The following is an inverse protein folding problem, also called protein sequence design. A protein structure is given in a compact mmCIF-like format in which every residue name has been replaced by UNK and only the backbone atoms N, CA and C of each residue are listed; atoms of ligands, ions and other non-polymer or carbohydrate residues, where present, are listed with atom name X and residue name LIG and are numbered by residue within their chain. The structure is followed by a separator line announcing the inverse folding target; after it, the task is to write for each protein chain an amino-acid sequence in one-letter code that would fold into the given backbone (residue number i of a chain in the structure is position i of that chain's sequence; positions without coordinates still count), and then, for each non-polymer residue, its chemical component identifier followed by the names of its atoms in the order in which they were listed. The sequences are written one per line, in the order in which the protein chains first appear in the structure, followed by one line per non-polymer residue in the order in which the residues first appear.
data_IF_716528601268
#
_entry.id   IF_716528601268
#
_cell.length_a   1.000
_cell.length_b   1.000
_cell.length_c   1.000
_cell.angle_alpha   90.00
_cell.angle_beta   90.00
_cell.angle_gamma   90.00
#
_symmetry.space_group_name_H-M   'P 1'
#
loop_
_entity.id
_entity.type
_entity.pdbx_description
1 polymer ?
#
# COMPACT_ATOMS: atom_id res chain seq x y z
N UNK A 1 11.95 -13.57 -6.43
CA UNK A 1 12.71 -15.01 -6.40
C UNK A 1 14.13 -14.56 -6.25
N UNK A 2 14.84 -13.88 -7.12
CA UNK A 2 16.11 -13.42 -6.68
C UNK A 2 16.47 -12.95 -4.80
N UNK A 3 15.90 -12.51 -4.54
CA UNK A 3 16.27 -12.16 -2.98
C UNK A 3 15.63 -13.47 -2.24
N UNK A 4 14.91 -14.00 -2.43
CA UNK A 4 14.30 -15.45 -1.94
C UNK A 4 15.60 -16.42 -2.19
N UNK A 5 15.90 -16.65 -3.58
CA UNK A 5 17.61 -17.74 -3.68
C UNK A 5 18.88 -16.71 -3.15
N UNK A 6 19.13 -15.72 -3.01
CA UNK A 6 20.23 -15.21 -2.42
C UNK A 6 19.93 -15.36 -1.17
N UNK A 7 19.57 -15.54 -0.30
CA UNK A 7 19.10 -15.93 1.31
C UNK A 7 18.46 -16.89 1.76
N UNK A 8 18.05 -17.60 0.78
CA UNK A 8 17.60 -19.60 1.34
C UNK A 8 18.76 -19.82 2.63
N UNK A 9 19.68 -20.07 2.09
CA UNK A 9 20.44 -20.77 2.85
C UNK A 9 21.44 -19.88 4.05
N UNK A 10 20.62 -18.88 4.50
CA UNK A 10 21.58 -17.83 5.40
C UNK A 10 20.55 -18.74 6.67
N UNK A 11 21.31 -18.92 7.43
CA UNK A 11 20.85 -19.11 8.82
C UNK A 11 20.11 -18.22 9.73
N UNK A 12 20.15 -16.65 8.74
CA UNK A 12 19.87 -15.46 10.29
C UNK A 12 18.61 -15.19 8.99
N UNK A 13 18.37 -15.84 8.38
CA UNK A 13 17.40 -15.64 8.04
C UNK A 13 15.95 -15.53 8.22
N UNK A 14 14.69 -15.19 8.88
CA UNK A 14 13.80 -15.64 8.94
C UNK A 14 12.42 -15.18 8.28
N UNK A 15 11.81 -16.11 8.08
CA UNK A 15 10.70 -16.15 6.53
C UNK A 15 9.28 -15.64 7.64
N UNK A 16 8.98 -14.81 6.78
CA UNK A 16 7.48 -14.44 7.24
C UNK A 16 6.55 -14.21 6.50
N UNK A 17 5.35 -15.39 6.48
CA UNK A 17 4.32 -15.14 5.30
C UNK A 17 3.47 -13.99 5.80
N UNK A 18 2.82 -12.75 5.39
CA UNK A 18 2.26 -12.06 5.74
C UNK A 18 0.80 -11.61 4.66
N UNK A 19 0.56 -13.06 4.84
CA UNK A 19 -0.64 -13.52 3.97
C UNK A 19 -0.65 -13.23 2.65
N UNK A 20 -1.87 -13.56 1.63
CA UNK A 20 -2.34 -13.79 0.38
C UNK A 20 -1.66 -13.09 -0.03
N UNK A 21 -0.83 -12.04 -1.30
CA UNK A 21 -0.75 -11.09 -2.04
C UNK A 21 -1.86 -10.88 -3.08
N UNK A 22 -1.38 -9.71 -3.57
CA UNK A 22 -2.53 -9.13 -4.55
C UNK A 22 -2.23 -9.89 -5.73
N UNK A 23 -3.62 -10.41 -6.27
CA UNK A 23 -3.63 -11.60 -7.45
C UNK A 23 -3.60 -10.86 -8.31
N UNK A 24 -2.20 -10.29 -9.29
CA UNK A 24 -1.60 -9.81 -9.98
C UNK A 24 -0.48 -9.21 -10.09
N UNK A 25 0.30 -9.24 -8.56
CA UNK A 25 1.11 -8.90 -8.39
C UNK A 25 2.35 -9.19 -9.32
N UNK A 26 3.31 -8.43 -9.60
CA UNK A 26 4.12 -8.67 -10.08
C UNK A 26 5.44 -7.88 -10.28
N UNK A 27 6.57 -8.09 -10.35
CA UNK A 27 7.68 -7.56 -9.84
C UNK A 27 8.44 -7.60 -11.55
N UNK A 28 9.51 -6.22 -11.83
CA UNK A 28 10.37 -6.65 -12.90
C UNK A 28 11.57 -7.07 -12.74
N UNK A 29 11.65 -7.84 -13.74
CA UNK A 29 12.78 -9.08 -13.72
C UNK A 29 14.30 -8.09 -14.26
N UNK A 30 15.36 -8.29 -14.20
CA UNK A 30 16.38 -7.38 -14.50
C UNK A 30 17.19 -7.30 -15.74
N UNK A 31 16.47 -8.43 -16.11
CA UNK A 31 16.50 -9.20 -17.91
C UNK A 31 15.27 -8.39 -18.82
N UNK A 32 14.64 -8.06 -17.97
CA UNK A 32 13.47 -7.53 -19.43
C UNK A 32 12.24 -8.70 -19.65
N UNK A 33 12.23 -9.86 -18.06
CA UNK A 33 10.37 -10.38 -18.16
C UNK A 33 10.13 -9.83 -16.51
N UNK A 34 8.90 -10.47 -16.57
CA UNK A 34 8.68 -10.18 -15.01
C UNK A 34 7.99 -11.60 -14.58
N UNK A 35 8.29 -11.37 -12.95
CA UNK A 35 7.53 -12.35 -12.21
C UNK A 35 6.18 -11.93 -11.52
N UNK A 36 5.59 -13.01 -11.76
CA UNK A 36 3.72 -13.07 -11.52
C UNK A 36 3.74 -13.88 -10.13
N UNK A 37 2.78 -13.58 -9.95
CA UNK A 37 2.61 -14.69 -8.46
C UNK A 37 1.09 -15.47 -9.11
N UNK A 38 1.11 -16.61 -8.97
CA UNK A 38 -0.07 -17.69 -9.17
C UNK A 38 -0.61 -18.50 -8.14
N UNK A 39 -1.18 -17.98 -7.69
CA UNK A 39 -1.59 -19.30 -6.78
C UNK A 39 -0.67 -19.09 -5.39
N UNK A 40 0.19 -19.91 -5.09
CA UNK A 40 1.39 -20.30 -4.42
C UNK A 40 2.42 -19.71 -4.69
N UNK A 41 2.43 -20.09 -6.29
CA UNK A 41 3.84 -19.88 -7.13
C UNK A 41 4.27 -18.63 -7.50
N UNK A 42 5.38 -18.93 -8.16
CA UNK A 42 5.80 -17.62 -8.73
C UNK A 42 6.05 -18.14 -10.44
N UNK A 43 5.59 -17.78 -10.94
CA UNK A 43 6.32 -17.56 -12.54
C UNK A 43 6.76 -16.12 -12.89
N UNK A 44 8.11 -16.67 -13.94
CA UNK A 44 8.78 -16.09 -14.72
C UNK A 44 8.15 -15.87 -16.09
N UNK A 45 7.59 -14.37 -16.38
CA UNK A 45 7.26 -14.32 -17.98
C UNK A 45 8.36 -13.52 -18.31
N UNK A 46 9.31 -14.05 -19.44
CA UNK A 46 10.52 -13.85 -19.97
C UNK A 46 10.08 -12.53 -20.70
N UNK A 47 10.99 -11.18 -21.16
CA UNK A 47 11.00 -10.24 -22.51
C UNK A 47 10.57 -11.00 -23.99
N UNK A 48 11.35 -12.54 -24.27
CA UNK A 48 11.88 -12.61 -25.45
C UNK A 48 11.55 -14.07 -25.13
N UNK A 49 11.02 -14.76 -26.27
CA UNK A 49 10.93 -15.81 -26.49
C UNK A 49 12.37 -16.64 -27.29
N UNK A 50 12.45 -18.05 -26.16
CA UNK A 50 13.91 -18.82 -25.94
C UNK A 50 14.98 -18.09 -25.23
N UNK A 51 14.66 -17.18 -24.18
CA UNK A 51 15.24 -16.94 -23.31
C UNK A 51 15.33 -18.53 -22.31
N UNK A 52 16.45 -17.96 -21.76
CA UNK A 52 17.22 -19.77 -20.98
C UNK A 52 16.74 -18.81 -19.39
N UNK A 53 15.31 -19.44 -18.71
CA UNK A 53 14.84 -19.02 -17.59
C UNK A 53 15.22 -19.56 -16.56
N UNK A 54 15.83 -18.67 -15.47
CA UNK A 54 16.60 -19.12 -14.26
C UNK A 54 15.54 -19.87 -13.22
N UNK A 55 15.81 -20.87 -12.79
CA UNK A 55 15.42 -22.29 -12.09
C UNK A 55 14.36 -20.95 -10.86
N UNK A 56 13.35 -20.47 -10.63
CA UNK A 56 12.63 -20.22 -9.59
C UNK A 56 13.00 -21.06 -8.01
N UNK A 57 13.09 -20.38 -7.32
CA UNK A 57 13.36 -20.87 -6.31
C UNK A 57 12.29 -21.20 -5.63
N UNK A 58 12.21 -22.61 -5.01
CA UNK A 58 10.83 -22.75 -4.36
C UNK A 58 10.62 -21.46 -3.07
N UNK A 59 9.12 -21.66 -2.86
CA UNK A 59 8.70 -20.95 -1.85
C UNK A 59 9.52 -21.14 -0.24
N UNK A 60 10.58 -20.42 -0.03
CA UNK A 60 10.24 -20.85 1.98
C UNK A 60 9.20 -21.24 2.89
N UNK A 61 9.79 -22.26 3.73
CA UNK A 61 8.77 -22.35 4.45
C UNK A 61 8.77 -21.22 5.14
N UNK A 62 7.58 -20.15 5.78
CA UNK A 62 7.41 -19.55 6.45
C UNK A 62 7.78 -19.92 7.91
N UNK A 63 8.24 -19.22 9.20
CA UNK A 63 8.74 -19.82 10.30
C UNK A 63 7.36 -18.73 10.96
N UNK A 64 7.13 -17.87 10.27
CA UNK A 64 5.87 -16.68 10.89
C UNK A 64 4.74 -16.72 9.73
N UNK A 65 3.87 -16.62 10.52
CA UNK A 65 2.25 -16.75 9.20
C UNK A 65 1.54 -16.23 9.99
N UNK A 66 0.03 -15.65 9.19
CA UNK A 66 -0.97 -14.99 9.39
C UNK A 66 -2.12 -16.29 9.42
N UNK A 67 -2.99 -16.09 10.26
CA UNK A 67 -4.27 -16.89 10.15
C UNK A 67 -5.52 -16.06 10.62
N UNK A 68 -7.02 -16.42 10.32
CA UNK A 68 -8.14 -15.85 11.30
C UNK A 68 -8.12 -14.26 10.40
N UNK A 69 -7.84 -13.76 9.00
CA UNK A 69 -7.75 -12.98 8.51
C UNK A 69 -8.48 -12.37 8.21
N UNK A 70 -9.02 -11.12 9.15
CA UNK A 70 -10.27 -10.42 9.21
C UNK A 70 -10.28 -9.03 8.30
N UNK A 71 -10.07 -8.11 7.61
CA UNK A 71 -9.98 -6.74 7.05
C UNK A 71 -11.41 -5.85 7.14
N UNK A 72 -11.08 -5.25 8.73
CA UNK A 72 -13.01 -4.56 8.96
C UNK A 72 -12.09 -2.82 8.23
N UNK A 73 -12.77 -2.16 8.55
CA UNK A 73 -12.57 -0.80 8.20
C UNK A 73 -11.99 0.27 9.66
N UNK A 74 -12.23 0.14 11.17
CA UNK A 74 -11.81 -0.19 11.89
C UNK A 74 -10.12 -0.72 12.52
N UNK A 75 -10.02 -1.57 11.44
CA UNK A 75 -8.57 -2.21 11.65
C UNK A 75 -9.03 -3.65 11.63
N UNK A 76 -7.72 -3.99 10.96
CA UNK A 76 -7.47 -5.64 10.38
C UNK A 76 -7.61 -6.27 12.15
N UNK A 77 -7.52 -7.09 11.92
CA UNK A 77 -7.56 -8.51 13.07
C UNK A 77 -6.83 -10.22 12.21
N UNK A 78 -5.74 -10.30 12.56
CA UNK A 78 -5.21 -11.91 12.84
C UNK A 78 -4.68 -12.46 13.78
N UNK A 79 -4.58 -13.53 13.67
CA UNK A 79 -3.62 -14.57 14.27
C UNK A 79 -2.42 -14.80 14.01
N UNK A 80 -1.17 -14.12 14.72
CA UNK A 80 -0.24 -14.52 14.56
C UNK A 80 0.85 -15.68 15.09
N UNK A 81 0.89 -16.67 13.59
CA UNK A 81 1.73 -17.76 14.64
C UNK A 81 3.22 -18.03 13.98
N UNK A 82 3.83 -18.27 15.16
CA UNK A 82 5.44 -18.41 15.01
C UNK A 82 5.60 -20.15 15.42
N UNK A 83 7.31 -19.85 15.53
CA UNK A 83 7.89 -21.33 16.43
C UNK A 83 7.48 -21.30 17.54
N UNK A 84 7.65 -22.94 18.08
CA UNK A 84 8.01 -23.18 19.41
C UNK A 84 6.04 -22.97 19.99
N UNK A 85 5.28 -23.19 18.78
CA UNK A 85 4.17 -22.93 19.46
C UNK A 85 3.16 -21.56 19.64
N UNK A 86 4.36 -20.59 19.37
CA UNK A 86 3.84 -18.81 19.90
C UNK A 86 2.15 -19.17 18.71
N UNK A 87 1.61 -17.94 19.32
CA UNK A 87 -0.20 -18.29 18.83
C UNK A 87 -0.47 -16.54 19.60
N UNK A 88 -0.41 -15.53 18.68
CA UNK A 88 -0.57 -14.30 19.15
C UNK A 88 -1.88 -13.47 18.31
N UNK A 89 -2.75 -12.51 19.07
CA UNK A 89 -4.09 -12.15 18.53
C UNK A 89 -3.19 -10.79 17.68
N UNK A 90 -3.47 -10.35 16.84
CA UNK A 90 -3.14 -8.75 16.13
C UNK A 90 -4.11 -8.27 15.98
N UNK A 91 -4.48 -7.10 16.31
CA UNK A 91 -6.11 -6.21 16.20
C UNK A 91 -5.42 -4.73 16.51
N UNK A 92 -5.17 -4.14 15.02
CA UNK A 92 -4.73 -3.10 14.40
C UNK A 92 -5.33 -1.65 14.25
N UNK A 93 -4.37 -0.99 15.13
CA UNK A 93 -5.71 0.28 14.52
C UNK A 93 -5.23 1.23 13.36
N UNK A 94 -4.03 0.27 12.60
CA UNK A 94 -4.19 0.82 11.31
C UNK A 94 -4.82 0.19 10.36
N UNK A 95 -5.41 0.77 9.62
CA UNK A 95 -6.49 -0.14 8.62
C UNK A 95 -5.23 -0.84 7.46
N UNK A 96 -5.83 -1.80 6.73
CA UNK A 96 -5.43 -2.49 5.44
C UNK A 96 -4.73 -3.55 5.88
N UNK A 97 -4.34 -4.63 4.68
CA UNK A 97 -3.80 -5.59 4.14
C UNK A 97 -2.08 -5.88 4.63
N UNK A 98 -1.48 -4.85 4.24
CA UNK A 98 0.18 -4.60 4.27
C UNK A 98 0.59 -4.17 5.74
N UNK A 99 -0.30 -3.86 6.74
CA UNK A 99 -0.05 -3.14 7.78
C UNK A 99 -0.21 -4.46 9.23
N UNK A 100 -0.78 -5.44 8.94
CA UNK A 100 -0.45 -7.11 8.76
C UNK A 100 0.49 -7.74 9.33
N UNK A 101 0.99 -7.64 7.80
CA UNK A 101 2.23 -8.00 7.20
C UNK A 101 3.41 -6.95 7.89
N UNK A 102 3.30 -5.93 7.83
CA UNK A 102 4.18 -4.91 8.32
C UNK A 102 4.31 -5.09 10.09
N UNK A 103 2.71 -5.64 10.90
CA UNK A 103 2.94 -6.10 12.08
C UNK A 103 3.67 -7.15 12.03
N UNK A 104 3.06 -8.23 11.35
CA UNK A 104 3.64 -9.76 11.60
C UNK A 104 5.18 -9.95 11.31
N UNK A 105 5.81 -8.86 10.47
CA UNK A 105 7.14 -9.20 10.59
C UNK A 105 7.64 -8.17 11.71
N UNK A 106 7.02 -6.97 12.01
CA UNK A 106 7.81 -6.42 13.05
C UNK A 106 7.24 -7.40 14.64
N UNK A 107 6.83 -8.30 14.99
CA UNK A 107 6.64 -8.92 15.93
C UNK A 107 7.75 -9.63 15.98
N UNK A 108 7.46 -10.55 14.83
CA UNK A 108 9.09 -11.64 14.40
C UNK A 108 10.52 -11.29 14.47
N UNK A 109 10.81 -9.87 13.78
CA UNK A 109 11.59 -8.98 14.57
C UNK A 109 12.35 -8.78 16.20
N UNK A 110 11.41 -8.54 16.78
CA UNK A 110 11.66 -7.84 18.23
C UNK A 110 11.41 -9.64 18.61
N UNK A 111 10.52 -10.83 18.61
CA UNK A 111 11.08 -11.79 19.10
C UNK A 111 12.29 -12.28 18.85
N UNK A 112 13.10 -12.38 17.72
CA UNK A 112 14.09 -12.38 17.17
C UNK A 112 15.63 -11.91 18.16
N UNK A 113 14.89 -11.00 18.71
CA UNK A 113 15.53 -9.59 19.82
C UNK A 113 15.00 -10.09 21.29
N UNK A 114 14.82 -11.27 21.21
CA UNK A 114 14.37 -11.78 22.57
C UNK A 114 13.50 -10.85 23.28
N UNK A 115 12.40 -10.47 23.18
CA UNK A 115 11.04 -9.67 23.18
C UNK A 115 10.25 -10.62 23.30
N UNK A 116 9.33 -10.84 24.55
CA UNK A 116 8.13 -11.67 24.68
C UNK A 116 7.28 -11.05 23.38
N UNK A 117 6.84 -12.51 22.55
CA UNK A 117 5.10 -12.44 21.57
C UNK A 117 4.21 -11.36 22.12
N UNK A 118 3.63 -11.51 22.94
CA UNK A 118 2.67 -10.84 23.34
C UNK A 118 2.94 -9.55 23.51
N UNK A 119 3.93 -8.88 24.10
CA UNK A 119 4.62 -7.51 24.40
C UNK A 119 4.88 -7.41 23.23
N UNK A 120 4.85 -7.90 21.98
CA UNK A 120 5.58 -7.50 20.57
C UNK A 120 4.17 -6.85 20.05
N UNK A 121 3.68 -7.81 20.33
CA UNK A 121 1.89 -7.48 19.76
C UNK A 121 1.14 -7.01 19.84
N UNK A 122 1.60 -6.51 21.56
CA UNK A 122 0.45 -5.45 22.43
C UNK A 122 0.94 -4.03 21.01
N UNK A 123 2.51 -4.22 21.20
CA UNK A 123 3.00 -2.42 21.36
C UNK A 123 2.60 -2.09 19.87
N UNK A 124 2.93 -3.28 18.57
CA UNK A 124 2.35 -2.89 17.12
C UNK A 124 0.61 -2.88 16.97
N UNK A 125 0.16 -3.43 17.80
CA UNK A 125 -1.34 -3.10 17.72
C UNK A 125 -2.19 -1.55 18.71
N UNK A 126 -0.54 -1.51 19.28
CA UNK A 126 -1.50 0.54 20.01
C UNK A 126 -0.89 1.27 18.79
N UNK A 127 -0.13 1.24 17.66
CA UNK A 127 -0.16 2.03 17.06
C UNK A 127 -1.43 2.49 15.87
N UNK A 128 -1.43 4.13 16.33
CA UNK A 128 -2.44 5.12 15.54
C UNK A 128 -2.48 5.26 14.32
N UNK A 129 -1.08 5.93 13.99
CA UNK A 129 -0.75 6.57 13.13
C UNK A 129 0.97 6.24 12.47
N UNK A 130 1.18 6.71 10.63
CA UNK A 130 2.40 6.25 10.94
C UNK A 130 2.96 7.55 9.94
N UNK A 131 3.77 8.81 10.44
CA UNK A 131 3.92 9.53 9.76
C UNK A 131 4.44 9.92 8.48
N UNK A 132 3.55 10.64 7.79
CA UNK A 132 3.70 10.84 5.57
C UNK A 132 2.81 9.49 5.84
N UNK A 133 2.33 8.38 5.84
CA UNK A 133 2.12 7.18 5.60
C UNK A 133 0.47 7.36 5.76
N UNK A 134 -0.40 6.97 7.19
CA UNK A 134 -1.34 7.23 7.76
C UNK A 134 -2.02 8.17 8.77
N UNK A 135 -2.86 8.96 8.83
CA UNK A 135 -3.21 9.83 9.65
C UNK A 135 -4.80 10.10 9.57
N UNK A 136 -5.35 10.36 10.84
CA UNK A 136 -6.76 11.06 11.01
C UNK A 136 -6.84 12.38 11.58
N UNK A 137 -7.57 13.27 11.11
CA UNK A 137 -7.32 14.57 11.69
C UNK A 137 -9.07 15.11 11.48
N UNK A 138 -9.62 15.63 12.44
CA UNK A 138 -10.44 16.71 12.25
C UNK A 138 -9.87 17.93 11.53
N UNK A 139 -11.18 18.03 10.94
CA UNK A 139 -11.10 19.55 10.04
C UNK A 139 -12.15 19.84 9.90
N UNK A 140 -12.58 20.91 10.86
CA UNK A 140 -13.89 21.50 10.75
C UNK A 140 -15.38 21.18 11.22
N UNK A 141 -14.81 19.52 12.23
CA UNK A 141 -16.19 18.71 12.82
C UNK A 141 -16.05 17.87 11.61
N UNK A 142 -15.55 17.72 11.28
CA UNK A 142 -15.38 16.19 9.49
C UNK A 142 -13.97 15.75 9.93
N UNK A 143 -14.24 14.41 10.13
CA UNK A 143 -12.82 12.96 10.22
C UNK A 143 -12.17 13.23 8.70
N UNK A 144 -10.87 13.46 8.16
CA UNK A 144 -10.01 13.20 7.54
C UNK A 144 -9.28 12.02 7.66
N UNK A 145 -9.38 11.19 6.70
CA UNK A 145 -7.79 10.45 7.06
C UNK A 145 -7.22 10.46 5.74
N UNK A 146 -5.80 10.75 5.89
CA UNK A 146 -5.32 11.34 5.32
C UNK A 146 -3.91 9.72 4.89
N UNK A 147 -4.23 9.25 3.85
CA UNK A 147 -3.21 8.45 3.00
C UNK A 147 -1.95 8.74 2.13
N UNK A 148 -0.77 7.87 2.33
CA UNK A 148 -0.14 8.59 1.00
C UNK A 148 0.43 6.65 0.02
N UNK A 149 0.41 7.03 -1.04
CA UNK A 149 0.60 6.05 -1.98
C UNK A 149 1.77 6.74 -3.15
N UNK A 150 2.65 5.83 -3.23
CA UNK A 150 3.69 6.16 -4.43
C UNK A 150 3.81 4.99 -5.26
N UNK A 151 3.21 3.99 -5.13
CA UNK A 151 3.39 2.89 -6.44
C UNK A 151 1.67 1.75 -6.93
N UNK A 152 2.08 1.90 -7.48
CA UNK A 152 0.55 0.82 -8.11
C UNK A 152 -0.19 -0.09 -6.96
N UNK A 153 0.94 -0.69 -6.46
CA UNK A 153 0.48 -1.61 -4.90
C UNK A 153 0.14 -1.16 -3.80
N UNK A 154 0.73 0.20 -3.53
CA UNK A 154 0.28 0.66 -2.34
C UNK A 154 -1.20 2.00 -2.73
N UNK A 155 -1.17 1.88 -3.91
CA UNK A 155 -2.24 2.56 -4.04
C UNK A 155 -3.74 1.76 -4.30
N UNK A 156 -3.40 0.09 -4.99
CA UNK A 156 -4.35 -0.80 -4.92
C UNK A 156 -4.70 -1.43 -2.97
N UNK A 157 -3.49 -1.03 -1.91
CA UNK A 157 -4.11 -1.29 -1.13
C UNK A 157 -4.24 0.21 -0.29
N UNK A 158 -4.68 1.26 -0.67
CA UNK A 158 -5.00 2.45 0.22
C UNK A 158 -6.60 2.39 -0.83
N UNK A 159 -7.03 1.92 -1.92
CA UNK A 159 -8.31 1.89 -2.54
C UNK A 159 -9.00 1.08 -1.38
N UNK A 160 -8.32 -0.20 -0.98
CA UNK A 160 -9.37 -1.09 0.04
C UNK A 160 -9.43 -0.84 1.63
N UNK A 161 -8.54 0.77 2.00
CA UNK A 161 -8.79 1.13 3.38
C UNK A 161 -10.08 2.23 3.38
N UNK A 162 -10.60 2.89 1.80
CA UNK A 162 -11.47 3.29 1.89
C UNK A 162 -12.54 3.23 2.79
N UNK A 163 -13.11 3.65 3.77
CA UNK A 163 -14.86 3.32 4.47
C UNK A 163 -15.65 3.51 3.13
N UNK A 164 -16.44 2.16 3.35
CA UNK A 164 -17.86 2.25 2.30
C UNK A 164 -18.38 3.63 2.30
N UNK A 165 -18.74 4.02 3.56
CA UNK A 165 -19.76 4.79 4.23
C UNK A 165 -19.11 6.53 3.99
N UNK A 166 -17.74 6.30 3.51
CA UNK A 166 -17.20 7.77 3.19
C UNK A 166 -17.96 8.75 1.60
N UNK A 167 -18.30 9.78 2.09
CA UNK A 167 -19.39 10.50 0.85
C UNK A 167 -18.28 11.23 -0.35
N UNK A 168 -17.09 11.69 0.08
CA UNK A 168 -16.24 12.17 0.06
C UNK A 168 -14.88 11.45 -0.24
N UNK A 169 -13.58 11.36 -1.39
CA UNK A 169 -12.64 10.73 -1.56
C UNK A 169 -12.19 12.20 -2.91
N UNK A 170 -10.81 12.74 -2.00
CA UNK A 170 -9.92 13.48 -2.43
C UNK A 170 -8.60 13.20 -2.84
N UNK A 171 -7.92 12.91 -3.82
CA UNK A 171 -7.16 12.00 -4.59
C UNK A 171 -5.88 13.66 -5.40
N UNK A 172 -4.89 13.82 -4.74
CA UNK A 172 -4.01 14.18 -5.11
C UNK A 172 -2.76 13.98 -5.80
N UNK A 173 -2.00 14.01 -6.75
CA UNK A 173 -1.12 13.53 -7.38
C UNK A 173 0.07 14.68 -7.75
N UNK A 174 1.13 14.35 -7.56
CA UNK A 174 2.35 15.24 -7.82
C UNK A 174 3.07 14.96 -8.58
N UNK A 175 3.86 15.89 -9.70
CA UNK A 175 4.97 15.27 -10.39
C UNK A 175 6.46 15.65 -9.63
N UNK A 176 6.70 16.13 -8.15
CA UNK A 176 7.79 16.57 -7.83
C UNK A 176 8.66 15.01 -7.73
N UNK A 177 10.31 15.86 -7.57
CA UNK A 177 11.43 14.42 -7.82
C UNK A 177 11.24 13.96 -6.51
N UNK A 178 12.14 12.78 -6.23
CA UNK A 178 12.72 11.98 -7.20
C UNK A 178 11.53 11.21 -8.17
N UNK A 179 10.13 11.08 -7.23
CA UNK A 179 9.41 9.74 -7.57
C UNK A 179 8.37 9.96 -9.09
N UNK A 180 8.17 11.39 -9.17
CA UNK A 180 7.02 12.14 -9.74
C UNK A 180 7.21 12.36 -10.82
N UNK A 181 8.31 12.42 -11.83
CA UNK A 181 8.36 12.88 -13.51
C UNK A 181 7.67 11.63 -14.32
N UNK A 182 7.57 10.68 -14.42
CA UNK A 182 6.71 9.73 -14.70
C UNK A 182 5.73 9.15 -14.43
N UNK A 183 4.62 9.23 -14.98
CA UNK A 183 3.17 8.99 -14.23
C UNK A 183 2.36 7.69 -14.92
N UNK A 184 3.46 7.22 -15.93
CA UNK A 184 2.86 5.66 -16.47
C UNK A 184 2.37 4.92 -15.91
N UNK A 185 2.89 4.54 -14.33
CA UNK A 185 2.02 3.78 -13.35
C UNK A 185 0.66 4.10 -12.89
N UNK A 186 -0.12 5.39 -13.19
CA UNK A 186 -1.31 5.47 -13.07
C UNK A 186 -2.30 5.01 -13.95
N UNK A 187 -1.56 4.25 -15.00
CA UNK A 187 -2.69 3.08 -16.13
C UNK A 187 -1.95 1.96 -15.21
N UNK A 188 -1.66 1.63 -14.29
CA UNK A 188 -1.55 -0.03 -13.90
C UNK A 188 -2.72 0.32 -12.60
N UNK A 189 -2.48 1.55 -11.82
CA UNK A 189 -3.67 1.52 -10.96
C UNK A 189 -5.45 1.34 -11.48
N UNK A 190 -6.20 0.51 -10.56
CA UNK A 190 -7.39 -0.04 -10.89
C UNK A 190 -8.51 1.09 -9.92
N UNK A 191 -8.58 1.94 -10.57
CA UNK A 191 -9.83 3.10 -9.66
C UNK A 191 -11.11 2.53 -9.11
N UNK A 192 -11.59 1.30 -10.30
CA UNK A 192 -12.81 1.42 -9.96
C UNK A 192 -13.63 1.07 -8.91
N UNK A 193 -12.96 1.03 -7.75
CA UNK A 193 -13.10 1.03 -6.12
C UNK A 193 -13.57 1.88 -5.54
N UNK A 194 -12.99 3.12 -6.10
CA UNK A 194 -13.86 4.81 -5.83
C UNK A 194 -14.79 4.93 -6.54
N UNK A 195 -15.53 4.77 -7.49
CA UNK A 195 -16.92 4.65 -7.86
C UNK A 195 -18.04 3.97 -7.14
N UNK A 196 -18.30 4.85 -6.22
CA UNK A 196 -19.72 4.43 -5.41
C UNK A 196 -20.83 5.33 -5.82
N UNK A 197 -21.74 4.53 -5.31
CA UNK A 197 -23.40 5.70 -5.66
C UNK A 197 -23.11 6.42 -4.74
N UNK A 198 -23.34 7.91 -4.95
CA UNK A 198 -23.45 9.33 -3.80
C UNK A 198 -22.05 9.57 -3.59
N UNK A 199 -21.06 8.86 -3.51
CA UNK A 199 -19.84 9.25 -3.70
C UNK A 199 -19.17 10.54 -4.31
N UNK A 200 -18.67 11.38 -4.05
CA UNK A 200 -18.01 12.45 -4.80
C UNK A 200 -16.81 12.37 -4.40
N UNK A 201 -15.76 12.33 -5.91
CA UNK A 201 -14.47 11.81 -6.10
C UNK A 201 -13.73 13.36 -6.68
N UNK A 202 -12.64 14.02 -6.38
CA UNK A 202 -12.48 14.95 -6.77
C UNK A 202 -10.95 14.59 -6.95
N UNK A 203 -10.44 15.08 -7.57
CA UNK A 203 -8.88 15.40 -8.69
C UNK A 203 -8.08 16.67 -8.14
N UNK A 204 -6.93 16.56 -7.70
CA UNK A 204 -6.34 17.80 -7.49
C UNK A 204 -5.06 17.48 -7.53
N UNK A 205 -3.82 18.10 -7.14
CA UNK A 205 -2.32 18.44 -7.32
C UNK A 205 -1.97 18.82 -8.73
N UNK A 206 -0.88 18.72 -8.95
CA UNK A 206 0.01 19.28 -9.98
C UNK A 206 -0.29 18.72 -11.50
N UNK A 207 -0.52 17.33 -10.98
CA UNK A 207 -1.16 16.09 -12.03
C UNK A 207 -2.55 15.93 -11.84
N UNK A 208 -3.28 16.86 -11.47
CA UNK A 208 -4.47 16.18 -11.52
C UNK A 208 -5.52 16.54 -12.68
N UNK A 209 -4.98 17.14 -13.73
CA UNK A 209 -5.55 16.84 -14.94
C UNK A 209 -5.27 15.54 -15.20
N UNK A 210 -3.76 15.03 -15.47
CA UNK A 210 -3.48 13.81 -15.85
C UNK A 210 -4.55 12.70 -15.27
N UNK A 211 -4.28 12.97 -13.83
CA UNK A 211 -5.14 12.05 -12.75
C UNK A 211 -6.98 11.98 -13.34
N UNK A 212 -7.40 13.09 -13.86
CA UNK A 212 -8.54 13.13 -13.96
C UNK A 212 -9.05 12.20 -15.58
N UNK A 213 -8.42 12.55 -16.27
CA UNK A 213 -8.10 11.75 -17.28
C UNK A 213 -8.44 10.34 -17.57
N UNK A 214 -7.56 9.68 -16.10
CA UNK A 214 -6.99 8.25 -16.16
C UNK A 214 -8.54 7.41 -15.15
N UNK A 215 -9.53 8.60 -14.26
CA UNK A 215 -10.50 8.60 -13.68
C UNK A 215 -11.66 8.41 -14.57
N UNK A 216 -11.88 8.51 -15.97
CA UNK A 216 -12.76 9.10 -16.27
C UNK A 216 -12.73 6.99 -16.84
N UNK A 217 -11.33 7.33 -17.65
CA UNK A 217 -11.18 6.24 -18.23
C UNK A 217 -11.41 4.78 -17.56
N UNK A 218 -11.38 4.60 -16.14
CA UNK A 218 -12.11 4.16 -15.04
C UNK A 218 -13.12 3.55 -14.85
N UNK A 219 -14.13 4.71 -15.73
CA UNK A 219 -15.35 5.03 -15.30
C UNK A 219 -15.88 5.77 -13.95
N UNK A 220 -15.22 6.63 -13.03
CA UNK A 220 -15.25 6.83 -12.41
C UNK A 220 -15.36 8.64 -12.62
N UNK A 221 -16.33 9.17 -12.37
CA UNK A 221 -16.77 10.24 -12.54
C UNK A 221 -15.92 11.42 -12.00
N UNK A 222 -15.45 12.19 -12.14
CA UNK A 222 -14.51 13.50 -10.66
C UNK A 222 -15.10 14.88 -11.04
N UNK A 223 -14.44 15.55 -10.12
CA UNK A 223 -14.52 17.06 -10.25
C UNK A 223 -12.98 17.29 -10.07
N UNK A 224 -12.24 18.04 -10.87
CA UNK A 224 -11.36 18.45 -11.00
C UNK A 224 -11.00 19.93 -10.27
N UNK A 225 -10.38 19.83 -9.34
CA UNK A 225 -10.05 21.26 -8.64
C UNK A 225 -8.46 21.95 -9.53
N UNK A 226 -8.67 22.96 -10.09
CA UNK A 226 -7.64 23.65 -11.13
C UNK A 226 -6.73 23.90 -9.90
N UNK A 227 -5.20 23.82 -10.56
CA UNK A 227 -4.13 24.52 -9.68
C UNK A 227 -4.73 26.12 -10.22
N UNK A 228 -4.86 26.58 -9.09
CA UNK A 228 -4.78 28.55 -9.00
C UNK A 228 -3.58 29.09 -9.71
N UNK A 229 -2.86 29.50 -10.81
CA UNK A 229 -2.04 30.00 -11.52
C UNK A 229 -0.98 30.82 -11.24
N UNK A 230 -1.54 31.33 -9.90
CA UNK A 230 -0.56 31.81 -8.87
C UNK A 230 0.21 31.49 -7.88
N UNK A 231 0.05 30.07 -7.42
CA UNK A 231 0.39 29.52 -6.08
C UNK A 231 1.54 28.15 -6.89
N UNK A 232 2.05 28.96 -7.73
CA UNK A 232 2.95 28.15 -7.44
C UNK A 232 4.25 28.43 -6.75
N UNK A 233 4.99 28.79 -5.99
CA UNK A 233 6.05 28.93 -5.33
C UNK A 233 6.90 28.69 -5.93
N UNK A 234 8.04 30.09 -6.38
CA UNK A 234 9.61 29.80 -7.13
C UNK A 234 9.98 29.11 -6.26
N UNK A 235 10.16 28.34 -4.95
CA UNK A 235 11.46 28.40 -4.15
C UNK A 235 10.93 27.54 -2.70
N UNK A 236 9.68 26.83 -2.85
CA UNK A 236 9.83 25.90 -1.89
C UNK A 236 9.21 24.92 -1.91
N UNK A 237 9.59 23.50 -1.84
CA UNK A 237 8.99 22.45 -2.12
C UNK A 237 8.12 22.02 -0.95
N UNK A 238 6.89 21.43 -1.54
CA UNK A 238 5.60 20.78 -0.01
C UNK A 238 4.72 21.86 0.78
N UNK A 239 4.99 22.78 0.60
CA UNK A 239 4.00 24.29 1.21
C UNK A 239 2.81 24.34 0.54
N UNK A 240 3.12 24.46 -0.83
CA UNK A 240 1.91 24.44 -1.86
C UNK A 240 1.00 23.37 -2.02
N UNK A 241 1.93 21.99 -1.44
CA UNK A 241 0.91 20.51 -1.73
C UNK A 241 -0.25 20.87 -0.96
N UNK A 242 0.11 20.67 0.41
CA UNK A 242 -0.71 21.39 2.08
C UNK A 242 -2.14 21.94 1.57
N UNK A 243 -1.60 23.03 0.67
CA UNK A 243 -2.69 24.38 0.80
C UNK A 243 -3.54 23.95 -0.60
N UNK A 244 -2.97 23.39 -1.56
CA UNK A 244 -4.04 22.08 -2.66
C UNK A 244 -5.30 21.49 -1.40
N UNK A 245 -4.52 20.41 -1.61
CA UNK A 245 -5.10 19.46 -0.86
C UNK A 245 -6.39 19.83 0.81
N UNK A 246 -5.89 21.24 1.20
CA UNK A 246 -6.79 21.90 2.26
C UNK A 246 -7.53 22.19 1.70
N UNK A 247 -7.90 22.85 0.07
CA UNK A 247 -9.19 23.78 -0.73
C UNK A 247 -9.90 23.04 -1.17
N UNK A 248 -9.55 21.83 -1.66
CA UNK A 248 -10.20 20.57 -1.92
C UNK A 248 -11.03 20.02 -1.08
N UNK A 249 -10.42 20.28 0.18
CA UNK A 249 -11.11 19.75 1.15
C UNK A 249 -12.41 20.47 2.05
N UNK A 250 -12.35 21.91 2.18
CA UNK A 250 -12.86 22.75 2.13
C UNK A 250 -14.45 23.04 1.24
N UNK A 251 -14.12 22.96 0.29
CA UNK A 251 -15.91 23.19 -0.79
C UNK A 251 -16.26 22.04 -1.02
#
# INVERSE_FOLDING_TARGET
PLIVSAAADNPNVVWVAAGAGWGGDSAAYPRGGRVVRSGEDWHLIPAFDGEALPALSARPQPQWWLEDIELAPAGPRATLRGPDGVSVPLELKLPGRANLGNAAQAVAAAVSMGIDPAAAAAAVSSVTEVAGRYSVHDVNGRSARLMLAKTPAGWQEAMTMIDPRVDQVVIGVNGQVPDGQDLSWLWDVDFSGVNQPGRRVIACGERGADLAVRLEYAGVHCDLVPLPMDALPASEPGRGEMRRTYTALRD
#
